data_IF_691328622414
#
_entry.id   IF_691328622414
#
_cell.length_a   1.000
_cell.length_b   1.000
_cell.length_c   1.000
_cell.angle_alpha   90.00
_cell.angle_beta   90.00
_cell.angle_gamma   90.00
#
_symmetry.space_group_name_H-M   'P 1'
#
loop_
_entity.id
_entity.type
_entity.pdbx_description
1 polymer ?
#
# COMPACT_ATOMS: atom_id res chain seq x y z
N UNK A 1 14.97 -19.31 1.47
CA UNK A 1 13.75 -18.69 1.25
C UNK A 1 13.56 -17.69 0.42
N UNK A 2 13.02 -17.11 -0.08
CA UNK A 2 12.83 -16.07 -0.69
C UNK A 2 11.27 -15.46 0.39
N UNK A 3 11.54 -14.71 1.05
CA UNK A 3 10.10 -13.89 1.57
C UNK A 3 9.13 -13.30 1.25
N UNK A 4 8.51 -13.39 0.15
CA UNK A 4 7.56 -12.44 -0.03
C UNK A 4 6.83 -11.92 0.44
N UNK A 5 6.81 -10.08 0.61
CA UNK A 5 6.27 -9.80 1.56
C UNK A 5 4.47 -9.68 1.48
N UNK A 6 3.59 -9.84 2.50
CA UNK A 6 2.64 -9.72 2.40
C UNK A 6 1.71 -8.73 2.11
N UNK A 7 2.44 -7.68 1.80
CA UNK A 7 1.86 -6.00 1.54
C UNK A 7 2.27 -6.08 0.41
N UNK A 8 1.56 -5.61 -0.57
CA UNK A 8 2.07 -4.88 -1.71
C UNK A 8 1.17 -3.30 -1.85
N UNK A 9 2.24 -2.55 -1.92
CA UNK A 9 1.50 -1.23 -1.42
C UNK A 9 1.48 -0.40 -3.31
N UNK A 10 0.71 0.00 -3.22
CA UNK A 10 0.87 0.87 -4.61
C UNK A 10 0.41 2.65 -4.53
N UNK A 11 1.12 2.79 -5.15
CA UNK A 11 1.55 4.27 -4.36
C UNK A 11 1.99 5.31 -5.63
N UNK A 12 2.54 6.28 -5.54
CA UNK A 12 3.16 7.18 -6.58
C UNK A 12 3.66 8.44 -5.55
N UNK A 13 4.96 8.51 -5.99
CA UNK A 13 6.30 9.18 -5.53
C UNK A 13 5.96 10.91 -5.33
N UNK A 14 4.96 11.15 -6.05
CA UNK A 14 4.38 12.65 -5.92
C UNK A 14 3.47 12.97 -5.04
N UNK A 15 2.74 11.84 -4.51
CA UNK A 15 1.22 11.93 -3.26
C UNK A 15 1.98 11.44 -1.81
N UNK A 16 1.40 12.78 -1.10
CA UNK A 16 2.11 12.64 0.25
C UNK A 16 1.39 11.97 1.58
N UNK A 17 1.07 11.22 1.17
CA UNK A 17 -0.31 9.96 1.61
C UNK A 17 0.65 8.60 1.20
N UNK A 18 1.26 8.42 0.35
CA UNK A 18 1.74 7.40 -0.11
C UNK A 18 3.02 7.69 0.51
N UNK A 19 3.80 8.29 0.75
CA UNK A 19 5.06 8.97 1.60
C UNK A 19 4.91 8.22 3.09
N UNK A 20 3.69 8.72 3.28
CA UNK A 20 2.97 8.73 4.75
C UNK A 20 3.02 7.02 5.40
N UNK A 21 2.36 6.61 4.00
CA UNK A 21 1.98 5.25 4.27
C UNK A 21 3.58 4.41 4.83
N UNK A 22 4.38 4.96 3.49
CA UNK A 22 5.72 4.44 3.66
C UNK A 22 6.81 4.33 4.69
N UNK A 23 6.33 6.11 5.25
CA UNK A 23 7.27 6.20 6.58
C UNK A 23 7.09 5.47 7.82
N UNK A 24 5.25 4.90 7.90
CA UNK A 24 4.58 4.07 9.07
C UNK A 24 5.42 3.05 8.50
N UNK A 25 5.01 2.20 7.46
CA UNK A 25 5.80 0.61 7.87
C UNK A 25 7.04 0.66 8.14
N UNK A 26 7.92 1.58 7.39
CA UNK A 26 9.47 1.79 7.69
C UNK A 26 9.74 1.48 9.07
N UNK A 27 9.22 2.57 9.41
CA UNK A 27 9.88 3.00 11.02
C UNK A 27 9.00 1.70 11.59
N UNK A 28 8.19 0.89 11.71
CA UNK A 28 7.74 -0.36 12.25
C UNK A 28 8.23 -1.68 12.01
N UNK A 29 9.38 -1.46 10.50
CA UNK A 29 9.98 -2.72 10.14
C UNK A 29 9.13 -3.87 9.34
N UNK A 30 8.20 -2.94 8.75
CA UNK A 30 7.22 -3.84 8.42
C UNK A 30 7.28 -4.24 6.98
N UNK A 31 7.98 -5.45 6.39
CA UNK A 31 8.26 -5.79 4.98
C UNK A 31 7.11 -5.18 4.27
N UNK A 32 7.14 -4.54 3.06
CA UNK A 32 6.31 -4.59 2.06
C UNK A 32 6.58 -4.16 0.42
N UNK A 33 6.05 -4.50 -0.94
CA UNK A 33 6.67 -4.74 -2.10
C UNK A 33 5.85 -3.35 -2.60
N UNK A 34 6.78 -2.33 -2.84
CA UNK A 34 6.34 -0.99 -3.34
C UNK A 34 6.25 -0.95 -4.88
N UNK A 35 5.23 -0.39 -5.29
CA UNK A 35 4.67 -0.47 -6.65
C UNK A 35 4.59 1.07 -7.03
N UNK A 36 5.09 1.66 -8.09
CA UNK A 36 5.02 3.28 -8.25
C UNK A 36 4.06 3.26 -9.64
N UNK A 37 2.77 3.47 -9.07
CA UNK A 37 1.61 3.19 -10.75
C UNK A 37 2.20 4.37 -11.82
N UNK A 38 3.05 4.92 -11.59
CA UNK A 38 3.22 6.31 -12.61
C UNK A 38 4.31 5.32 -13.60
N UNK A 39 4.90 4.21 -12.85
CA UNK A 39 5.95 3.89 -13.58
C UNK A 39 5.65 2.49 -14.13
N UNK A 40 4.70 2.27 -13.25
CA UNK A 40 4.38 0.63 -13.48
C UNK A 40 3.10 0.42 -13.89
N UNK A 41 2.84 0.10 -15.65
CA UNK A 41 1.28 0.19 -16.18
C UNK A 41 0.33 -1.02 -15.42
N UNK A 42 0.98 -2.45 -15.09
CA UNK A 42 0.60 -3.17 -14.56
C UNK A 42 -0.23 -2.59 -13.15
N UNK A 43 0.80 -2.52 -12.20
CA UNK A 43 0.68 -1.65 -10.81
C UNK A 43 -0.65 -0.80 -10.97
N UNK A 44 -0.75 0.41 -12.32
CA UNK A 44 -1.74 1.15 -12.20
C UNK A 44 -3.41 0.46 -12.92
N UNK A 45 -3.34 -0.62 -13.87
CA UNK A 45 -4.39 -1.57 -13.68
C UNK A 45 -4.89 -2.32 -12.95
N UNK A 46 -3.83 -2.41 -11.83
CA UNK A 46 -4.26 -3.61 -10.78
C UNK A 46 -5.22 -3.04 -9.61
N UNK A 47 -4.78 -1.21 -9.20
CA UNK A 47 -5.39 -0.53 -8.72
C UNK A 47 -6.62 0.26 -9.16
N UNK A 48 -6.65 -0.10 -10.16
CA UNK A 48 -8.13 0.54 -10.91
C UNK A 48 -9.24 -0.74 -10.87
N UNK A 49 -8.68 -1.84 -11.38
CA UNK A 49 -9.60 -2.71 -10.53
C UNK A 49 -10.25 -2.86 -9.40
N UNK A 50 -9.26 -2.60 -8.65
CA UNK A 50 -9.73 -2.63 -7.15
C UNK A 50 -10.63 -2.01 -6.68
N UNK A 51 -10.53 -0.57 -7.30
CA UNK A 51 -11.13 0.82 -6.90
C UNK A 51 -12.01 1.02 -8.38
N UNK A 52 -12.57 0.07 -9.41
CA UNK A 52 -13.68 0.31 -9.91
C UNK A 52 -13.46 1.41 -10.85
N UNK A 53 -12.31 1.35 -11.32
CA UNK A 53 -11.75 2.42 -12.27
C UNK A 53 -10.55 3.57 -11.33
N UNK A 54 -10.87 3.57 -10.50
CA UNK A 54 -10.29 4.85 -9.81
C UNK A 54 -8.89 4.43 -9.45
N UNK A 55 -7.37 4.99 -10.17
CA UNK A 55 -5.93 5.07 -9.72
C UNK A 55 -6.21 5.53 -8.46
N UNK A 56 -6.73 5.23 -7.36
CA UNK A 56 -6.33 5.50 -5.59
C UNK A 56 -5.61 5.44 -5.41
N UNK A 57 -4.54 6.05 -4.86
CA UNK A 57 -3.29 6.11 -3.85
C UNK A 57 -3.42 6.75 -2.59
N UNK A 58 -2.61 5.89 -1.46
CA UNK A 58 -2.08 4.73 -1.40
C UNK A 58 -2.92 3.64 -1.41
N UNK A 59 -2.72 2.59 -1.95
CA UNK A 59 -3.61 1.11 -2.42
C UNK A 59 -2.47 0.07 -1.70
N UNK A 60 -3.23 -0.49 -0.76
CA UNK A 60 -3.00 -1.63 0.32
C UNK A 60 -3.28 -2.92 -0.21
N UNK A 61 -2.33 -3.98 -0.34
CA UNK A 61 -3.42 -5.24 -0.78
C UNK A 61 -2.31 -6.48 0.03
N UNK A 62 -2.89 -6.70 1.07
CA UNK A 62 -2.73 -7.80 1.57
C UNK A 62 -2.10 -9.63 0.56
N UNK A 63 -1.94 -10.28 1.38
CA UNK A 63 -1.59 -11.85 0.80
C UNK A 63 -2.83 -12.38 1.00
N UNK A 64 -3.69 -12.18 1.69
CA UNK A 64 -5.55 -13.03 1.91
C UNK A 64 -6.07 -12.09 0.86
N UNK A 65 -5.77 -11.35 0.30
CA UNK A 65 -6.92 -10.60 -0.83
C UNK A 65 -7.35 -9.18 0.02
N UNK A 66 -7.33 -8.55 1.20
CA UNK A 66 -7.45 -7.66 1.92
C UNK A 66 -6.77 -6.62 1.35
N UNK A 67 -7.37 -5.40 1.19
CA UNK A 67 -7.33 -3.89 0.78
C UNK A 67 -7.71 -2.85 1.64
N UNK A 68 -6.60 -2.10 1.96
CA UNK A 68 -6.91 -0.48 2.61
C UNK A 68 -6.90 0.13 1.38
N UNK A 69 -7.69 1.68 1.41
CA UNK A 69 -7.79 2.60 0.04
C UNK A 69 -7.54 3.77 0.55
N UNK A 70 -6.30 4.24 0.96
CA UNK A 70 -6.28 5.70 1.33
C UNK A 70 -6.21 5.89 3.12
N UNK A 71 -5.95 4.61 3.81
CA UNK A 71 -5.85 4.45 5.15
C UNK A 71 -5.47 5.87 5.53
N UNK A 72 -6.01 6.11 7.00
CA UNK A 72 -5.01 6.89 7.92
C UNK A 72 -4.07 6.32 8.40
N UNK A 73 -3.80 6.65 9.31
CA UNK A 73 -2.33 5.90 10.09
C UNK A 73 -3.07 5.20 11.01
N UNK A 74 -4.35 5.47 11.73
CA UNK A 74 -4.82 4.71 12.84
C UNK A 74 -5.32 3.77 12.17
N UNK A 75 -6.36 3.36 10.68
CA UNK A 75 -6.51 2.50 10.28
C UNK A 75 -6.00 1.65 10.03
N UNK A 76 -4.40 2.35 9.34
CA UNK A 76 -3.25 1.25 9.20
C UNK A 76 -2.82 0.50 10.21
N UNK A 77 -2.63 1.23 11.58
CA UNK A 77 -2.32 0.93 12.57
C UNK A 77 -3.15 -0.30 13.06
N UNK A 78 -4.47 -0.05 13.12
CA UNK A 78 -5.25 -1.48 13.55
C UNK A 78 -5.29 -2.52 12.63
N UNK A 79 -4.94 -2.35 11.13
CA UNK A 79 -4.94 -3.33 10.56
C UNK A 79 -4.01 -4.16 10.84
N UNK A 80 -3.03 -3.37 10.94
CA UNK A 80 -1.27 -4.33 11.19
C UNK A 80 -1.28 -4.64 12.80
N UNK A 81 -2.67 -4.15 13.63
CA UNK A 81 -2.08 -4.69 15.20
C UNK A 81 -0.54 -3.81 15.63
N UNK A 82 -0.47 -2.62 15.44
CA UNK A 82 0.55 -1.79 15.92
C UNK A 82 -0.11 -0.95 16.74
N UNK A 83 1.12 -0.29 17.81
CA UNK A 83 0.32 0.85 18.46
C UNK A 83 1.40 2.48 17.53
N UNK A 84 0.32 3.55 17.33
CA UNK A 84 1.67 4.36 17.24
C UNK A 84 2.08 5.45 17.75
#
# INVERSE_FOLDING_TARGET
MADTPEITLYGAAWCGASRRVRLLLDSHSIPYRYIDIDADDEGARAVAVINHGNRSVPTLVWADGSTLVEPTNEALAKKLKISL
#
